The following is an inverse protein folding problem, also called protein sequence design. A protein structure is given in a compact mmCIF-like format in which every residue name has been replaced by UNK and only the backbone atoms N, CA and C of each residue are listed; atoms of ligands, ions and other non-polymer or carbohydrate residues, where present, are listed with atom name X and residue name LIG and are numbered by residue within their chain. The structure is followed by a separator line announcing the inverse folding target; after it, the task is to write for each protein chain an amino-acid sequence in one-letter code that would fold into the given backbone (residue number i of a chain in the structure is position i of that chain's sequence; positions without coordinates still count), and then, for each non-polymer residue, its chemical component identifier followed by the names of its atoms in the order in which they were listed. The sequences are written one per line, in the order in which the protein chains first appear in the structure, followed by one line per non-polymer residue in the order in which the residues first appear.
data_IF_567933605005
#
_entry.id   IF_567933605005
#
_cell.length_a   1.000
_cell.length_b   1.000
_cell.length_c   1.000
_cell.angle_alpha   90.00
_cell.angle_beta   90.00
_cell.angle_gamma   90.00
#
_symmetry.space_group_name_H-M   'P 1'
#
loop_
_entity.id
_entity.type
_entity.pdbx_description
1 polymer ?
#
# COMPACT_ATOMS: atom_id res chain seq x y z
N UNK A 1 -8.96 28.01 18.95
CA UNK A 1 -7.68 28.41 18.48
C UNK A 1 -6.71 27.60 19.41
N UNK A 2 -6.43 26.40 19.21
CA UNK A 2 -5.21 25.74 19.97
C UNK A 2 -3.77 26.02 20.06
N UNK A 3 -3.10 26.91 20.52
CA UNK A 3 -1.56 27.25 20.52
C UNK A 3 -1.06 26.02 20.49
N UNK A 4 -0.21 25.91 18.70
CA UNK A 4 1.13 25.10 18.48
C UNK A 4 1.76 25.02 19.39
N UNK A 5 2.00 23.82 19.54
CA UNK A 5 3.01 23.39 21.22
C UNK A 5 4.35 24.01 20.45
N UNK A 6 5.08 24.38 21.93
CA UNK A 6 6.25 25.47 22.13
C UNK A 6 7.49 24.16 21.04
N UNK A 7 7.38 22.84 21.20
CA UNK A 7 8.41 22.24 20.97
C UNK A 7 8.11 22.00 19.12
N UNK A 8 7.13 22.98 18.53
CA UNK A 8 7.31 23.17 17.08
C UNK A 8 8.48 24.38 16.72
N UNK A 9 8.80 25.15 17.96
CA UNK A 9 9.65 25.76 17.73
C UNK A 9 10.97 25.65 18.19
N UNK A 10 11.26 24.41 18.94
CA UNK A 10 12.63 23.86 18.97
C UNK A 10 13.47 23.59 17.63
N UNK A 11 14.80 23.69 17.58
CA UNK A 11 15.61 23.60 17.06
C UNK A 11 15.46 21.39 16.33
N UNK A 12 15.52 21.95 14.72
CA UNK A 12 14.90 20.61 14.31
C UNK A 12 15.44 19.05 14.94
N UNK A 13 16.90 19.40 15.03
CA UNK A 13 17.60 18.19 15.93
C UNK A 13 17.08 17.76 17.24
N UNK A 14 16.76 18.71 17.94
CA UNK A 14 15.94 18.50 19.24
C UNK A 14 14.86 17.51 18.98
N UNK A 15 13.70 18.40 18.10
CA UNK A 15 12.35 17.61 17.94
C UNK A 15 12.63 16.36 17.53
N UNK A 16 13.27 15.80 16.59
CA UNK A 16 13.39 14.71 16.10
C UNK A 16 13.95 13.67 17.31
N UNK A 17 15.02 13.96 18.25
CA UNK A 17 15.29 13.46 19.14
C UNK A 17 14.23 13.16 19.83
N UNK A 18 13.13 14.60 20.05
CA UNK A 18 11.56 13.56 20.89
C UNK A 18 10.85 12.42 20.60
N UNK A 19 10.84 12.81 18.88
CA UNK A 19 9.68 11.91 18.24
C UNK A 19 10.76 10.76 18.52
N UNK A 20 11.82 10.45 18.14
CA UNK A 20 12.43 9.24 18.45
C UNK A 20 12.24 9.06 19.99
N UNK A 21 12.52 8.90 20.96
CA UNK A 21 12.12 8.96 22.09
C UNK A 21 10.66 8.79 22.31
N UNK A 22 9.92 9.19 21.87
CA UNK A 22 8.01 9.23 21.67
C UNK A 22 7.75 7.83 20.97
N UNK A 23 8.43 7.46 19.79
CA UNK A 23 8.66 6.31 19.25
C UNK A 23 8.71 4.97 20.00
N UNK A 24 9.90 5.07 20.85
CA UNK A 24 10.73 3.91 21.69
C UNK A 24 9.50 3.48 22.86
N UNK A 25 8.74 4.49 23.37
CA UNK A 25 7.53 4.84 24.15
C UNK A 25 8.50 3.85 25.63
N UNK A 26 9.66 3.84 26.01
CA UNK A 26 10.05 3.37 26.93
C UNK A 26 10.12 4.23 28.88
N UNK A 27 10.25 5.65 27.98
CA UNK A 27 10.28 6.27 28.92
C UNK A 27 9.34 7.54 29.51
N UNK A 28 9.56 7.94 30.92
CA UNK A 28 8.46 8.67 31.47
C UNK A 28 8.76 10.06 30.76
N UNK A 29 7.43 10.96 31.20
CA UNK A 29 7.27 12.18 30.99
C UNK A 29 8.87 13.14 31.32
N UNK A 30 9.28 12.67 32.64
CA UNK A 30 10.17 13.42 33.40
C UNK A 30 11.50 12.20 33.05
N UNK A 31 11.43 11.21 33.17
CA UNK A 31 12.98 10.51 32.01
C UNK A 31 13.12 11.31 31.10
N UNK A 32 12.43 11.56 30.01
CA UNK A 32 12.78 12.00 28.89
C UNK A 32 12.98 13.87 28.85
N UNK A 33 12.94 14.61 29.90
CA UNK A 33 13.34 15.76 29.85
C UNK A 33 14.50 15.71 30.61
N UNK A 34 15.16 14.74 31.54
CA UNK A 34 15.95 14.74 31.55
C UNK A 34 17.17 14.17 30.65
N UNK A 35 16.73 13.35 30.08
CA UNK A 35 17.86 13.13 28.61
C UNK A 35 17.92 13.91 28.08
N UNK A 36 16.93 14.62 27.63
CA UNK A 36 17.23 16.49 26.55
C UNK A 36 17.61 17.42 26.92
N UNK A 37 17.66 17.28 28.86
CA UNK A 37 18.83 18.23 29.50
C UNK A 37 20.07 17.84 28.95
N UNK A 38 20.23 16.37 29.65
CA UNK A 38 21.48 15.67 29.25
C UNK A 38 22.17 15.64 27.89
N UNK A 39 21.26 15.59 26.51
CA UNK A 39 22.01 15.43 25.57
C UNK A 39 21.87 17.10 24.69
N UNK A 40 21.04 17.37 25.04
CA UNK A 40 21.09 19.30 24.60
C UNK A 40 21.48 20.20 25.53
N UNK A 41 22.00 20.27 26.17
CA UNK A 41 22.52 21.27 27.75
C UNK A 41 22.56 22.66 27.42
N UNK A 42 22.56 22.81 25.79
CA UNK A 42 22.44 24.36 25.58
C UNK A 42 21.03 24.38 25.14
N UNK A 43 20.35 24.42 24.99
CA UNK A 43 19.08 24.34 24.30
C UNK A 43 18.18 24.18 25.37
N UNK A 44 17.08 25.08 24.99
CA UNK A 44 15.80 25.22 25.86
C UNK A 44 15.09 23.81 25.99
N UNK A 45 14.84 23.38 26.90
CA UNK A 45 14.22 22.28 27.69
C UNK A 45 12.77 22.01 27.78
N UNK A 46 11.87 21.67 26.97
CA UNK A 46 10.27 22.05 26.68
C UNK A 46 10.01 21.79 28.17
N UNK A 47 9.02 22.19 28.56
CA UNK A 47 8.04 21.80 29.58
C UNK A 47 7.10 20.56 29.85
N UNK A 48 7.27 20.13 30.52
CA UNK A 48 6.53 18.66 30.78
C UNK A 48 5.11 18.42 30.79
N UNK A 49 4.36 19.68 30.46
CA UNK A 49 3.05 20.21 29.91
C UNK A 49 2.96 20.01 27.92
N UNK A 50 4.15 20.83 27.61
CA UNK A 50 4.38 21.08 26.02
C UNK A 50 4.53 19.56 25.58
N UNK A 51 5.60 18.95 26.27
CA UNK A 51 6.10 17.47 26.20
C UNK A 51 4.64 16.33 25.98
N UNK A 52 3.86 16.93 27.02
CA UNK A 52 2.32 15.72 27.43
C UNK A 52 1.16 15.94 25.97
N UNK A 53 1.33 17.12 25.79
CA UNK A 53 0.52 18.07 25.05
C UNK A 53 1.02 17.15 23.33
N UNK A 54 1.95 17.40 23.03
CA UNK A 54 2.74 16.85 21.95
C UNK A 54 2.54 15.23 21.62
N UNK A 55 3.40 14.56 23.08
CA UNK A 55 2.91 13.44 23.01
C UNK A 55 1.78 12.75 22.58
N UNK A 56 0.23 13.42 23.18
CA UNK A 56 -0.92 13.02 22.83
C UNK A 56 -1.24 13.59 21.54
N UNK A 57 -0.57 14.45 20.71
CA UNK A 57 -1.35 14.40 19.09
C UNK A 57 -0.10 13.65 18.47
N UNK A 58 1.15 13.14 18.71
CA UNK A 58 1.85 12.00 18.04
C UNK A 58 1.09 10.98 18.12
N UNK A 59 0.98 10.71 19.88
CA UNK A 59 0.59 9.41 19.61
C UNK A 59 -0.96 9.04 18.66
N UNK A 60 -2.20 10.14 18.82
CA UNK A 60 -3.04 10.12 17.70
C UNK A 60 -2.71 9.45 16.34
N UNK A 61 -1.40 10.47 15.69
CA UNK A 61 -1.16 10.02 14.83
C UNK A 61 -0.76 8.64 14.41
N UNK A 62 0.23 8.14 15.37
CA UNK A 62 0.93 6.69 15.32
C UNK A 62 -0.52 5.54 15.17
N UNK A 63 -1.26 5.85 16.10
CA UNK A 63 -2.45 5.04 15.94
C UNK A 63 -3.01 5.10 14.93
N UNK A 64 -3.58 5.83 13.92
CA UNK A 64 -4.09 6.10 13.03
C UNK A 64 -3.23 5.23 11.91
N UNK A 65 -1.95 5.84 11.64
CA UNK A 65 -1.04 5.40 10.64
C UNK A 65 -0.95 3.53 11.23
N UNK A 66 -1.13 2.98 12.41
CA UNK A 66 -1.15 1.79 12.67
C UNK A 66 -2.47 1.09 11.79
N UNK A 67 -3.93 1.38 12.07
CA UNK A 67 -4.69 1.23 11.70
C UNK A 67 -4.85 1.39 9.92
N UNK A 68 -4.42 2.49 9.55
CA UNK A 68 -3.91 2.51 8.01
C UNK A 68 -2.98 0.96 7.94
N UNK A 69 -1.82 0.73 8.37
CA UNK A 69 -1.47 -0.37 7.95
C UNK A 69 -1.50 -1.54 7.95
N UNK A 70 -2.82 -1.87 9.15
CA UNK A 70 -3.57 -3.04 9.16
C UNK A 70 -4.53 -2.94 8.07
N UNK A 71 -5.51 -2.21 8.07
CA UNK A 71 -6.18 -2.19 7.07
C UNK A 71 -5.76 -2.24 5.38
N UNK A 72 -4.74 -1.69 5.00
CA UNK A 72 -3.34 -2.36 3.79
C UNK A 72 -3.33 -3.56 4.14
N UNK A 73 -2.97 -4.33 4.89
CA UNK A 73 -2.18 -5.83 5.10
C UNK A 73 -3.93 -5.94 4.74
N UNK A 74 -5.11 -6.05 5.34
CA UNK A 74 -6.35 -6.83 4.81
C UNK A 74 -6.76 -6.91 3.92
N UNK A 75 -6.40 -5.53 3.39
CA UNK A 75 -7.02 -5.16 1.98
C UNK A 75 -5.76 -6.03 0.98
N UNK A 76 -4.61 -6.09 1.36
CA UNK A 76 -3.22 -7.22 0.37
C UNK A 76 -3.76 -8.36 0.30
N UNK A 77 -4.47 -9.20 1.69
CA UNK A 77 -5.03 -10.40 2.30
C UNK A 77 -5.72 -11.01 1.09
N UNK A 78 -7.12 -9.82 1.13
CA UNK A 78 -8.30 -10.14 0.45
C UNK A 78 -7.93 -9.96 -1.24
N UNK A 79 -7.29 -9.00 -1.75
CA UNK A 79 -6.85 -9.20 -3.18
C UNK A 79 -6.05 -10.29 -3.49
N UNK A 80 -5.16 -10.64 -2.69
CA UNK A 80 -3.81 -11.88 -3.16
C UNK A 80 -4.83 -13.01 -4.04
N UNK A 81 -5.79 -13.08 -3.89
CA UNK A 81 -6.35 -14.70 -4.37
C UNK A 81 -6.56 -14.35 -5.88
N UNK A 82 -6.47 -13.06 -6.52
CA UNK A 82 -7.00 -13.16 -8.16
C UNK A 82 -5.55 -11.99 -8.91
N UNK A 83 -4.78 -11.23 -8.81
CA UNK A 83 -4.35 -10.42 -9.18
C UNK A 83 -2.59 -10.68 -9.14
N UNK A 84 -1.68 -11.24 -10.01
CA UNK A 84 0.03 -11.16 -10.23
C UNK A 84 0.33 -10.22 -8.97
N UNK A 85 0.66 -11.08 -7.94
CA UNK A 85 1.74 -10.64 -6.91
C UNK A 85 1.73 -9.23 -6.73
N UNK A 86 2.41 -9.01 -7.60
CA UNK A 86 3.50 -7.28 -7.12
C UNK A 86 2.68 -6.31 -7.44
N UNK A 87 1.83 -6.55 -8.79
CA UNK A 87 0.79 -5.13 -9.14
C UNK A 87 -0.33 -4.71 -7.87
N UNK A 88 -0.69 -6.05 -7.17
CA UNK A 88 -1.51 -5.71 -6.14
C UNK A 88 -0.90 -4.80 -4.57
N UNK A 89 0.47 -5.57 -4.25
CA UNK A 89 1.70 -4.23 -3.54
C UNK A 89 1.39 -3.68 -3.63
N UNK A 90 2.36 -3.39 -5.14
CA UNK A 90 2.20 -1.65 -5.54
C UNK A 90 1.13 -0.87 -5.79
N UNK A 91 -0.26 -1.33 -5.93
CA UNK A 91 -1.19 -0.84 -5.63
C UNK A 91 -1.58 0.16 -4.50
N UNK A 92 -1.07 -0.90 -3.18
CA UNK A 92 -1.50 -1.07 -1.62
C UNK A 92 -0.67 0.35 -1.51
N UNK A 93 0.78 -0.02 -2.08
CA UNK A 93 1.68 0.95 -1.03
C UNK A 93 1.19 2.02 -2.01
N UNK A 94 0.97 2.13 -3.41
CA UNK A 94 0.58 3.89 -3.78
C UNK A 94 -0.34 4.39 -3.14
N UNK A 95 -1.75 4.00 -2.75
CA UNK A 95 -3.16 4.02 -1.90
C UNK A 95 -2.26 4.82 -0.45
N UNK A 96 -1.60 3.67 0.12
CA UNK A 96 -0.83 4.30 1.14
C UNK A 96 0.00 5.40 1.63
N UNK A 97 0.62 5.49 0.57
CA UNK A 97 1.89 6.43 0.28
C UNK A 97 0.75 8.08 0.47
N UNK A 98 -0.37 7.91 -0.82
CA UNK A 98 -1.25 9.27 -1.23
C UNK A 98 -1.92 9.38 0.53
N UNK A 99 -2.41 8.70 1.10
CA UNK A 99 -3.45 8.52 1.84
C UNK A 99 -2.26 9.30 3.22
N UNK A 100 -1.02 8.65 3.54
CA UNK A 100 -0.21 9.04 3.84
C UNK A 100 0.23 10.83 3.91
N UNK A 101 1.11 10.88 2.69
CA UNK A 101 0.27 12.55 2.31
C UNK A 101 -0.47 13.36 2.17
N UNK A 102 -1.33 12.84 2.17
CA UNK A 102 -2.99 14.10 2.54
C UNK A 102 -2.57 14.06 4.08
N UNK A 103 -2.74 12.79 4.86
CA UNK A 103 -2.37 13.29 6.25
C UNK A 103 -1.47 13.96 6.52
N UNK A 104 0.18 14.06 6.08
CA UNK A 104 0.82 14.59 6.58
C UNK A 104 0.21 16.35 5.76
N UNK A 105 -0.38 16.56 5.03
CA UNK A 105 -0.61 17.95 4.18
C UNK A 105 -1.49 18.61 5.13
N UNK A 106 -2.61 17.56 5.66
CA UNK A 106 -3.54 17.90 6.90
C UNK A 106 -2.95 18.58 7.98
N UNK A 107 -1.83 18.25 7.97
CA UNK A 107 -1.14 18.37 9.31
C UNK A 107 -0.52 19.81 9.31
N UNK A 108 -0.03 20.33 7.99
CA UNK A 108 0.64 21.64 7.43
C UNK A 108 -0.45 22.46 6.94
N UNK A 109 -1.14 22.17 6.75
CA UNK A 109 -2.85 22.99 6.23
C UNK A 109 -3.29 22.60 6.82
N UNK A 110 -4.19 23.63 7.34
CA UNK A 110 -5.45 23.57 8.81
C UNK A 110 -7.35 22.71 8.12
N UNK A 111 -6.86 23.03 6.45
CA UNK A 111 -8.43 23.31 5.88
C UNK A 111 -7.98 22.10 5.57
N UNK A 112 -7.59 20.82 5.00
CA UNK A 112 -8.26 19.74 4.94
C UNK A 112 -9.49 18.92 5.66
N UNK A 113 -10.68 18.61 5.16
CA UNK A 113 -11.99 18.54 5.63
C UNK A 113 -12.00 16.76 6.37
N UNK A 114 -11.85 16.41 7.41
CA UNK A 114 -12.21 14.42 7.07
C UNK A 114 -13.55 14.34 6.40
N UNK A 115 -14.22 15.27 5.40
CA UNK A 115 -14.99 14.50 4.37
C UNK A 115 -14.09 14.96 2.85
N UNK A 116 -12.80 15.71 3.12
CA UNK A 116 -12.32 15.43 1.55
C UNK A 116 -11.35 13.74 1.92
N UNK A 117 -10.80 13.29 2.75
CA UNK A 117 -10.06 12.22 2.97
C UNK A 117 -10.94 11.16 2.89
N UNK A 118 -12.52 11.33 3.12
CA UNK A 118 -12.95 10.54 3.21
C UNK A 118 -13.58 10.30 1.54
N UNK A 119 -13.65 11.13 1.04
CA UNK A 119 -13.99 11.46 -0.76
C UNK A 119 -12.87 10.83 -1.60
N UNK A 120 -11.45 11.20 -0.76
CA UNK A 120 -10.20 10.66 -1.46
C UNK A 120 -10.02 8.88 -1.51
N UNK A 121 -10.10 8.81 -0.27
CA UNK A 121 -10.48 7.23 -0.25
C UNK A 121 -11.35 6.50 -0.85
N UNK A 122 -12.65 7.27 -0.85
CA UNK A 122 -13.80 6.30 -1.92
C UNK A 122 -13.26 6.35 -3.46
N UNK A 123 -12.70 7.78 -3.85
CA UNK A 123 -12.03 7.89 -5.18
C UNK A 123 -11.09 7.00 -5.35
N UNK A 124 -10.17 6.61 -4.58
CA UNK A 124 -8.88 5.92 -4.88
C UNK A 124 -9.72 4.36 -4.59
N UNK A 125 -10.83 3.84 -3.78
CA UNK A 125 -11.80 2.54 -3.83
C UNK A 125 -12.34 2.74 -5.28
N UNK A 126 -12.95 3.61 -5.75
CA UNK A 126 -13.96 3.63 -7.29
C UNK A 126 -12.38 3.55 -8.29
N UNK A 127 -11.39 3.70 -8.27
CA UNK A 127 -10.47 3.83 -9.48
C UNK A 127 -10.09 2.67 -9.37
N UNK A 128 -9.84 1.57 -7.99
CA UNK A 128 -9.35 0.83 -7.91
C UNK A 128 -10.48 -0.77 -8.76
N UNK A 129 -12.17 -0.44 -8.28
CA UNK A 129 -12.85 -1.67 -9.03
C UNK A 129 -12.99 -1.08 -10.16
N UNK A 130 -12.62 0.25 -10.57
CA UNK A 130 -12.63 0.36 -12.15
C UNK A 130 -11.79 -0.48 -13.05
N UNK A 131 -10.70 -0.32 -12.63
CA UNK A 131 -9.40 -1.10 -12.96
C UNK A 131 -9.48 -2.87 -12.59
N UNK A 132 -10.24 -3.11 -11.36
CA UNK A 132 -10.18 -5.11 -11.33
C UNK A 132 -11.66 -5.27 -12.44
N UNK A 133 -12.21 -4.14 -12.60
CA UNK A 133 -13.31 -4.85 -13.66
C UNK A 133 -12.84 -4.88 -15.23
N UNK A 134 -11.51 -4.05 -15.60
CA UNK A 134 -10.60 -3.86 -16.44
C UNK A 134 -9.83 -4.80 -16.74
N UNK A 135 -9.59 -5.71 -15.48
CA UNK A 135 -8.53 -6.97 -15.24
C UNK A 135 -8.94 -8.44 -15.89
N UNK A 136 -10.76 -7.99 -15.12
CA UNK A 136 -11.43 -9.12 -15.50
C UNK A 136 -11.80 -9.74 -16.96
N UNK A 137 -12.15 -8.69 -17.34
CA UNK A 137 -12.47 -8.25 -18.97
C UNK A 137 -11.02 -8.57 -19.62
N UNK A 138 -10.16 -8.28 -18.94
CA UNK A 138 -8.59 -8.81 -20.24
C UNK A 138 -8.45 -9.98 -19.62
N UNK A 139 -8.68 -10.55 -19.11
CA UNK A 139 -8.06 -11.92 -18.33
C UNK A 139 -9.37 -13.29 -19.06
N UNK A 140 -10.74 -12.68 -18.72
CA UNK A 140 -11.72 -13.40 -19.92
C UNK A 140 -11.71 -13.22 -21.35
N UNK A 141 -11.24 -11.92 -21.83
CA UNK A 141 -10.72 -12.05 -23.37
C UNK A 141 -9.33 -12.91 -23.59
N UNK A 142 -8.46 -12.93 -22.86
CA UNK A 142 -6.99 -14.01 -22.45
C UNK A 142 -7.61 -15.06 -22.68
N UNK A 143 -8.55 -15.74 -22.03
CA UNK A 143 -8.71 -17.25 -21.91
C UNK A 143 -9.42 -17.39 -23.28
N UNK A 144 -10.59 -16.88 -23.74
CA UNK A 144 -11.39 -16.71 -24.61
C UNK A 144 -10.28 -16.62 -25.88
N UNK A 145 -9.27 -16.03 -26.12
CA UNK A 145 -8.43 -15.87 -27.34
C UNK A 145 -7.42 -17.80 -26.88
N UNK A 146 -6.58 -17.99 -26.28
CA UNK A 146 -6.48 -18.77 -25.73
C UNK A 146 -7.45 -20.47 -26.13
N UNK A 147 -8.50 -20.15 -25.86
CA UNK A 147 -9.26 -21.15 -26.16
C UNK A 147 -9.60 -21.28 -27.81
N UNK A 148 -9.99 -20.50 -28.14
CA UNK A 148 -10.05 -19.86 -30.34
C UNK A 148 -8.31 -20.55 -30.69
N UNK A 149 -7.58 -20.22 -29.95
CA UNK A 149 -6.24 -20.70 -30.57
C UNK A 149 -6.11 -21.83 -30.63
N UNK A 150 -6.00 -22.68 -29.43
CA UNK A 150 -5.90 -23.58 -28.94
C UNK A 150 -7.54 -24.97 -30.10
N UNK A 151 -8.54 -24.24 -30.60
CA UNK A 151 -9.35 -24.80 -31.39
C UNK A 151 -8.98 -25.02 -32.88
N UNK A 152 -8.19 -23.52 -33.03
CA UNK A 152 -8.03 -23.55 -34.31
C UNK A 152 -6.76 -24.33 -34.39
N UNK A 153 -6.25 -24.73 -33.95
CA UNK A 153 -4.47 -25.41 -33.76
C UNK A 153 -5.18 -26.99 -33.68
N UNK A 154 -6.13 -27.48 -32.94
CA UNK A 154 -6.61 -28.47 -33.08
C UNK A 154 -7.21 -28.87 -34.55
N UNK A 155 -8.00 -27.77 -34.99
CA UNK A 155 -8.59 -28.16 -36.25
C UNK A 155 -7.30 -28.37 -37.38
N UNK A 156 -5.77 -27.58 -37.31
CA UNK A 156 -5.22 -27.41 -38.23
C UNK A 156 -4.35 -29.01 -37.84
N UNK A 157 -4.15 -29.70 -36.88
CA UNK A 157 -3.77 -30.81 -36.55
C UNK A 157 -4.51 -32.01 -37.36
N UNK A 158 -5.74 -31.70 -37.15
CA UNK A 158 -6.88 -32.78 -37.40
C UNK A 158 -6.76 -32.66 -39.09
N UNK A 159 -6.77 -31.69 -39.28
CA UNK A 159 -6.21 -31.73 -40.79
C UNK A 159 -5.10 -32.22 -41.68
N UNK A 160 -4.26 -31.73 -41.11
CA UNK A 160 -2.74 -32.39 -41.48
C UNK A 160 -2.87 -34.67 -41.31
N UNK A 161 -3.91 -34.66 -40.33
CA UNK A 161 -3.68 -35.98 -39.88
C UNK A 161 -4.44 -36.51 -41.02
N UNK A 162 -5.69 -35.82 -41.76
CA UNK A 162 -6.26 -36.17 -42.96
C UNK A 162 -5.89 -35.88 -44.35
N UNK A 163 -4.80 -34.89 -44.66
CA UNK A 163 -3.80 -34.82 -45.85
C UNK A 163 -2.99 -35.94 -45.96
N UNK A 164 -2.55 -36.71 -44.61
CA UNK A 164 -1.43 -37.67 -44.72
C UNK A 164 0.26 -37.12 -44.24
N UNK A 165 0.22 -35.51 -45.17
CA UNK A 165 1.63 -35.07 -45.33
C UNK A 165 2.59 -34.95 -44.28
N UNK A 166 1.77 -35.75 -43.08
CA UNK A 166 2.84 -35.51 -41.73
C UNK A 166 2.40 -37.32 -41.30
N UNK A 167 3.73 -38.02 -40.78
CA UNK A 167 3.19 -39.72 -40.70
C UNK A 167 2.56 -39.45 -39.64
N UNK A 168 1.52 -40.58 -39.51
CA UNK A 168 0.92 -40.10 -38.22
C UNK A 168 1.38 -40.48 -36.43
N UNK A 169 2.61 -41.20 -36.60
CA UNK A 169 3.53 -41.13 -35.79
C UNK A 169 3.68 -39.52 -34.88
N UNK A 170 4.81 -38.99 -35.75
CA UNK A 170 4.72 -38.03 -35.18
C UNK A 170 4.04 -36.73 -35.02
N UNK A 171 2.68 -36.82 -35.24
CA UNK A 171 1.36 -36.05 -35.30
C UNK A 171 1.19 -36.11 -33.77
N UNK A 172 1.33 -37.96 -33.31
CA UNK A 172 0.82 -38.55 -32.05
C UNK A 172 1.89 -37.52 -30.66
N UNK A 173 2.73 -37.77 -31.48
CA UNK A 173 3.93 -37.23 -30.18
C UNK A 173 3.82 -35.47 -30.42
N UNK A 174 3.66 -35.32 -31.22
CA UNK A 174 3.69 -33.05 -31.20
C UNK A 174 2.04 -32.87 -30.53
N UNK A 175 1.10 -33.66 -30.59
CA UNK A 175 -0.14 -33.89 -29.99
C UNK A 175 -0.11 -34.08 -28.45
N UNK A 176 0.77 -35.08 -27.90
CA UNK A 176 1.02 -35.40 -26.95
C UNK A 176 2.09 -34.70 -26.03
N UNK A 177 2.96 -33.84 -26.49
CA UNK A 177 3.97 -32.81 -25.99
C UNK A 177 3.04 -31.68 -26.10
N UNK A 178 1.88 -30.95 -26.89
CA UNK A 178 1.14 -29.42 -26.93
C UNK A 178 0.19 -29.58 -25.89
N UNK A 179 -0.57 -30.91 -25.63
CA UNK A 179 -1.83 -30.90 -25.28
C UNK A 179 -1.47 -31.72 -23.50
N UNK A 180 -0.43 -32.54 -23.27
CA UNK A 180 -0.20 -33.71 -22.26
C UNK A 180 -1.67 -34.32 -22.40
N UNK A 181 -1.87 -35.15 -23.49
CA UNK A 181 -2.58 -36.07 -23.28
C UNK A 181 -1.96 -37.78 -23.79
#
# INVERSE_FOLDING_TARGET
MGRKSTIHKLEPEVRSYIEKLLRADQLTLDEMIAELQQKFPSNETPSRSSLHRYQKGFNEMTNSLREIETASRILVDELGDSVDDKSGALLAQAVTTLATRAAFKAHESEDITIKEISFLAKAAKEAMQARQLSFKERQEIEKAAREKLLREQKEKLDELEKTGEVPAEMLAKVIKAAYDL
#
